data_IF_224441598605
#
_entry.id   IF_224441598605
#
_cell.length_a   1.000
_cell.length_b   1.000
_cell.length_c   1.000
_cell.angle_alpha   90.00
_cell.angle_beta   90.00
_cell.angle_gamma   90.00
#
_symmetry.space_group_name_H-M   'P 1'
#
loop_
_entity.id
_entity.type
_entity.pdbx_description
1 polymer ?
#
# COMPACT_ATOMS: atom_id res chain seq x y z
N UNK A 1 -22.60 26.85 8.64
CA UNK A 1 -23.58 26.31 8.23
C UNK A 1 -23.93 26.66 6.52
N UNK A 2 -23.63 25.72 5.71
CA UNK A 2 -23.47 25.44 4.56
C UNK A 2 -23.80 24.76 3.20
N UNK A 3 -24.42 23.70 4.18
CA UNK A 3 -24.82 22.03 3.03
C UNK A 3 -26.28 22.42 2.34
N UNK A 4 -27.08 23.15 3.28
CA UNK A 4 -28.51 22.83 2.80
C UNK A 4 -28.29 23.01 1.09
N UNK A 5 -27.81 24.09 0.81
CA UNK A 5 -28.26 24.38 -0.88
C UNK A 5 -27.68 23.71 -1.83
N UNK A 6 -26.66 22.61 -1.52
CA UNK A 6 -26.33 21.86 -2.85
C UNK A 6 -27.47 20.96 -3.05
N UNK A 7 -28.47 20.33 -1.68
CA UNK A 7 -29.34 19.29 -2.07
C UNK A 7 -30.29 19.94 -3.19
N UNK A 8 -30.96 20.88 -2.33
CA UNK A 8 -31.92 21.71 -3.06
C UNK A 8 -31.91 22.02 -4.66
N UNK A 9 -30.76 22.31 -4.80
CA UNK A 9 -30.52 22.31 -6.53
C UNK A 9 -30.88 21.10 -7.33
N UNK A 10 -31.11 20.00 -6.73
CA UNK A 10 -31.64 18.78 -7.34
C UNK A 10 -33.01 18.30 -6.95
N UNK A 11 -34.14 19.36 -6.62
CA UNK A 11 -35.07 19.19 -6.19
C UNK A 11 -36.01 19.93 -7.10
N UNK A 12 -35.65 21.22 -7.07
CA UNK A 12 -35.87 22.68 -7.48
C UNK A 12 -35.21 23.49 -8.55
N UNK A 13 -35.85 23.78 -9.68
CA UNK A 13 -34.98 24.90 -11.04
C UNK A 13 -35.07 26.20 -10.06
N UNK A 14 -33.71 26.62 -9.82
CA UNK A 14 -34.00 27.90 -8.89
C UNK A 14 -33.77 29.18 -10.45
N UNK A 15 -33.85 28.96 -11.55
CA UNK A 15 -34.07 29.95 -12.60
C UNK A 15 -35.30 29.88 -13.37
N UNK A 16 -36.63 28.71 -12.98
CA UNK A 16 -37.76 28.72 -13.29
C UNK A 16 -38.58 30.25 -13.26
N UNK A 17 -39.30 30.58 -14.19
CA UNK A 17 -39.51 32.12 -13.87
C UNK A 17 -39.37 33.32 -14.18
N UNK A 18 -37.55 33.21 -14.22
CA UNK A 18 -36.92 34.35 -14.41
C UNK A 18 -37.09 35.05 -15.52
N UNK A 19 -37.24 36.83 -15.12
CA UNK A 19 -38.15 37.08 -16.10
C UNK A 19 -36.80 37.58 -17.56
N UNK A 20 -35.75 37.58 -17.60
CA UNK A 20 -34.93 37.44 -18.16
C UNK A 20 -34.32 36.09 -18.94
N UNK A 21 -34.94 35.40 -18.74
CA UNK A 21 -34.20 33.78 -19.13
C UNK A 21 -35.34 33.05 -19.98
N UNK A 22 -35.02 33.02 -21.15
CA UNK A 22 -36.12 31.45 -22.36
C UNK A 22 -36.36 30.75 -20.88
N UNK A 23 -37.34 30.15 -21.46
CA UNK A 23 -37.27 28.42 -21.15
C UNK A 23 -36.39 27.54 -20.96
N UNK A 24 -35.89 27.19 -22.15
CA UNK A 24 -34.95 26.54 -22.27
C UNK A 24 -33.11 27.12 -21.59
N UNK A 25 -33.40 28.11 -21.56
CA UNK A 25 -31.79 28.48 -21.04
C UNK A 25 -31.74 28.14 -19.35
N UNK A 26 -32.93 29.00 -18.66
CA UNK A 26 -33.43 28.30 -17.35
C UNK A 26 -32.97 26.93 -17.05
N UNK A 27 -33.72 26.04 -17.71
CA UNK A 27 -33.46 24.31 -17.91
C UNK A 27 -31.93 23.96 -17.84
N UNK A 28 -30.92 25.01 -18.66
CA UNK A 28 -29.53 24.55 -19.27
C UNK A 28 -28.69 25.12 -18.47
N UNK A 29 -29.34 26.03 -17.41
CA UNK A 29 -28.45 26.95 -16.33
C UNK A 29 -28.53 25.60 -15.53
N UNK A 30 -29.74 25.32 -15.72
CA UNK A 30 -29.98 24.01 -14.10
C UNK A 30 -29.28 23.06 -13.91
N UNK A 31 -29.12 22.20 -15.05
CA UNK A 31 -28.08 21.11 -15.43
C UNK A 31 -26.60 21.27 -15.55
N UNK A 32 -26.44 22.55 -16.16
CA UNK A 32 -25.13 23.08 -15.42
C UNK A 32 -24.74 22.94 -14.31
N UNK A 33 -25.44 23.39 -13.75
CA UNK A 33 -25.51 23.44 -11.91
C UNK A 33 -25.18 22.47 -10.92
N UNK A 34 -26.75 21.65 -11.93
CA UNK A 34 -26.62 19.76 -11.44
C UNK A 34 -25.17 19.53 -11.91
N UNK A 35 -24.52 19.34 -13.10
CA UNK A 35 -23.11 18.96 -13.83
C UNK A 35 -22.57 19.59 -12.90
N UNK A 36 -21.96 20.83 -12.23
CA UNK A 36 -20.94 21.32 -11.61
C UNK A 36 -21.12 20.53 -10.20
N UNK A 37 -22.20 20.36 -9.66
CA UNK A 37 -22.23 19.81 -7.84
C UNK A 37 -21.51 18.43 -7.91
N UNK A 38 -22.02 17.55 -8.93
CA UNK A 38 -21.57 16.47 -9.10
C UNK A 38 -20.36 16.55 -9.59
N UNK A 39 -19.55 17.56 -9.99
CA UNK A 39 -17.84 17.36 -10.82
C UNK A 39 -16.92 18.03 -9.36
N UNK A 40 -17.62 18.65 -8.40
CA UNK A 40 -17.24 19.33 -7.19
C UNK A 40 -17.29 17.84 -6.29
N UNK A 41 -17.96 17.06 -6.26
CA UNK A 41 -18.39 15.45 -4.98
C UNK A 41 -17.58 14.85 -5.41
N UNK A 42 -17.24 14.51 -7.06
CA UNK A 42 -16.41 14.13 -7.87
C UNK A 42 -15.20 14.57 -6.91
N UNK A 43 -14.97 14.97 -7.17
CA UNK A 43 -13.46 16.10 -7.45
C UNK A 43 -13.46 15.72 -5.41
N UNK A 44 -14.07 15.75 -4.71
CA UNK A 44 -14.19 15.82 -3.37
C UNK A 44 -13.74 14.22 -2.88
N UNK A 45 -14.39 12.82 -3.36
CA UNK A 45 -14.45 11.62 -3.69
C UNK A 45 -13.19 11.43 -4.21
N UNK A 46 -12.84 11.30 -5.06
CA UNK A 46 -11.44 11.49 -5.74
C UNK A 46 -10.39 11.88 -4.83
N UNK A 47 -10.05 13.11 -4.03
CA UNK A 47 -9.42 13.34 -3.37
C UNK A 47 -9.19 12.37 -1.87
N UNK A 48 -10.32 12.02 -1.71
CA UNK A 48 -10.90 11.19 -0.43
C UNK A 48 -10.01 9.59 -0.91
N UNK A 49 -10.23 9.21 -2.01
CA UNK A 49 -9.87 8.05 -2.77
C UNK A 49 -8.17 8.02 -2.72
N UNK A 50 -8.17 9.25 -3.44
CA UNK A 50 -6.32 9.75 -3.24
C UNK A 50 -5.52 9.48 -2.03
N UNK A 51 -6.17 9.97 -1.16
CA UNK A 51 -5.28 10.19 -0.06
C UNK A 51 -5.50 9.25 0.98
N UNK A 52 -6.76 8.38 1.00
CA UNK A 52 -7.74 7.38 1.58
C UNK A 52 -6.95 5.59 1.51
N UNK A 53 -6.01 5.18 0.58
CA UNK A 53 -6.02 3.45 1.00
C UNK A 53 -4.35 3.03 1.42
N UNK A 54 -3.95 4.17 1.64
CA UNK A 54 -2.21 3.33 1.87
C UNK A 54 -2.08 3.07 3.02
N UNK A 55 -2.95 4.02 4.02
CA UNK A 55 -2.54 3.04 5.29
C UNK A 55 -2.33 2.22 6.17
N UNK A 56 -3.92 1.53 5.56
CA UNK A 56 -4.28 0.00 6.20
C UNK A 56 -3.07 -0.97 5.10
N UNK A 57 -2.88 -0.66 4.16
CA UNK A 57 -2.21 -1.56 3.04
C UNK A 57 -0.57 -1.22 3.47
N UNK A 58 -0.45 -0.48 3.93
CA UNK A 58 1.56 0.14 4.34
C UNK A 58 1.65 -0.61 5.45
N UNK A 59 0.77 -0.37 6.56
CA UNK A 59 0.70 -1.71 7.46
C UNK A 59 1.01 -2.72 7.86
N UNK A 60 0.06 -3.40 6.88
CA UNK A 60 -0.03 -4.69 6.24
C UNK A 60 1.43 -5.46 5.92
N UNK A 61 1.89 -4.32 4.97
CA UNK A 61 3.02 -4.54 3.97
C UNK A 61 4.48 -4.67 5.17
N UNK A 62 4.31 -3.34 6.29
CA UNK A 62 5.24 -3.41 7.12
C UNK A 62 5.34 -4.84 8.11
N UNK A 63 4.19 -5.17 8.33
CA UNK A 63 3.98 -6.52 9.31
C UNK A 63 4.62 -7.18 8.76
N UNK A 64 4.33 -7.95 7.33
CA UNK A 64 4.92 -9.01 6.15
C UNK A 64 6.25 -8.67 6.11
N UNK A 65 6.73 -7.68 5.96
CA UNK A 65 8.29 -7.50 6.14
C UNK A 65 9.61 -7.89 7.23
N UNK A 66 8.42 -7.64 8.28
CA UNK A 66 9.16 -7.97 9.78
C UNK A 66 9.27 -9.11 10.09
N UNK A 67 7.89 -9.60 9.77
CA UNK A 67 7.97 -11.53 9.38
C UNK A 67 9.05 -12.45 8.68
N UNK A 68 8.99 -11.69 7.41
CA UNK A 68 9.49 -12.66 6.19
C UNK A 68 10.87 -11.88 6.67
N UNK A 69 11.27 -10.57 6.99
CA UNK A 69 12.83 -10.52 7.66
C UNK A 69 13.73 -11.66 8.51
N UNK A 70 12.87 -11.30 9.45
CA UNK A 70 12.77 -12.35 10.69
C UNK A 70 13.10 -13.84 9.88
N UNK A 71 12.35 -14.52 9.21
CA UNK A 71 12.21 -16.05 8.52
C UNK A 71 13.50 -15.67 7.94
N UNK A 72 13.80 -14.66 7.13
CA UNK A 72 15.42 -14.42 6.76
C UNK A 72 16.26 -14.93 7.21
N UNK A 73 16.28 -14.12 8.13
CA UNK A 73 17.33 -14.14 9.06
C UNK A 73 17.57 -15.48 9.84
N UNK A 74 16.74 -16.20 10.32
CA UNK A 74 16.34 -18.12 11.25
C UNK A 74 17.22 -18.68 9.93
N UNK A 75 16.78 -18.26 8.77
CA UNK A 75 16.99 -19.21 7.54
C UNK A 75 18.61 -19.33 7.50
N UNK A 76 19.01 -17.59 7.19
CA UNK A 76 20.48 -17.71 7.09
C UNK A 76 21.49 -18.14 8.34
N UNK A 77 21.06 -18.19 9.41
CA UNK A 77 21.72 -18.48 10.53
C UNK A 77 21.90 -20.04 10.70
N UNK A 78 20.70 -20.39 10.20
CA UNK A 78 20.50 -21.64 10.08
C UNK A 78 20.89 -23.12 9.12
N UNK A 79 21.57 -21.73 7.68
CA UNK A 79 22.29 -22.56 6.63
C UNK A 79 23.61 -22.38 7.31
N UNK A 80 24.30 -21.08 8.01
CA UNK A 80 25.70 -20.84 8.72
C UNK A 80 26.03 -21.95 9.57
N UNK A 81 25.12 -22.36 10.35
CA UNK A 81 25.49 -23.32 11.46
C UNK A 81 25.96 -24.75 10.75
N UNK A 82 25.19 -25.12 9.92
CA UNK A 82 24.93 -26.36 8.96
C UNK A 82 26.47 -26.49 8.22
N UNK A 83 26.73 -25.28 7.26
CA UNK A 83 28.19 -25.13 6.81
C UNK A 83 29.33 -25.07 7.93
N UNK A 84 29.17 -24.27 9.20
CA UNK A 84 29.97 -24.30 9.75
C UNK A 84 30.52 -25.71 10.50
N UNK A 85 29.49 -26.75 11.41
CA UNK A 85 29.41 -27.80 11.11
C UNK A 85 30.24 -28.60 10.58
N UNK A 86 30.02 -28.63 9.08
CA UNK A 86 30.76 -29.33 8.39
C UNK A 86 32.14 -29.12 7.72
N UNK A 87 32.33 -27.61 7.95
CA UNK A 87 33.86 -27.51 8.01
C UNK A 87 34.77 -28.06 9.20
N UNK A 88 34.27 -27.29 10.15
CA UNK A 88 34.80 -28.16 11.56
C UNK A 88 35.13 -29.96 11.84
N UNK A 89 34.16 -30.26 10.91
CA UNK A 89 33.91 -31.80 11.29
C UNK A 89 35.52 -32.49 9.76
N UNK A 90 35.30 -31.47 8.60
CA UNK A 90 36.24 -31.83 7.67
C UNK A 90 38.00 -31.67 8.50
N UNK A 91 37.79 -30.29 8.83
CA UNK A 91 39.02 -29.91 9.99
C UNK A 91 38.92 -30.04 10.79
N UNK A 92 38.59 -31.20 11.66
CA UNK A 92 38.96 -32.22 12.78
C UNK A 92 38.93 -33.30 12.15
N UNK A 93 38.30 -33.93 11.06
CA UNK A 93 39.64 -34.90 10.11
C UNK A 93 40.51 -35.04 9.24
N UNK A 94 40.53 -34.13 8.92
CA UNK A 94 42.25 -33.84 8.82
C UNK A 94 43.32 -33.51 9.61
N UNK A 95 42.87 -32.42 10.76
CA UNK A 95 43.73 -32.57 11.75
C UNK A 95 44.49 -34.05 12.47
N UNK A 96 43.64 -35.11 12.21
CA UNK A 96 43.58 -36.23 13.34
C UNK A 96 44.25 -37.47 11.95
N UNK A 97 43.90 -37.16 10.52
CA UNK A 97 45.07 -37.47 9.76
C UNK A 97 46.26 -37.33 9.35
N UNK A 98 46.71 -36.44 10.03
CA UNK A 98 47.64 -35.47 9.88
C UNK A 98 48.67 -35.75 11.21
N UNK A 99 47.80 -36.16 12.58
CA UNK A 99 48.75 -36.54 13.66
C UNK A 99 49.12 -38.03 13.15
N UNK A 100 48.44 -38.95 12.81
CA UNK A 100 48.47 -40.43 12.59
C UNK A 100 50.39 -40.34 11.56
N UNK A 101 50.39 -39.14 10.87
CA UNK A 101 51.23 -39.65 9.61
C UNK A 101 53.12 -39.11 10.10
N UNK A 102 52.79 -38.73 11.48
CA UNK A 102 54.31 -38.94 12.16
C UNK A 102 54.78 -39.76 13.16
N UNK A 103 54.17 -40.76 12.84
CA UNK A 103 54.20 -41.78 14.03
C UNK A 103 54.89 -42.69 13.40
N UNK A 104 54.90 -43.00 11.75
CA UNK A 104 55.68 -44.20 10.90
C UNK A 104 56.93 -43.86 10.18
N UNK A 105 58.27 -43.27 11.51
CA UNK A 105 59.22 -43.00 9.84
C UNK A 105 60.54 -43.69 11.30
N UNK A 106 61.53 -44.91 10.40
CA UNK A 106 62.50 -45.06 11.51
C UNK A 106 63.27 -44.04 11.36
#
# INVERSE_FOLDING_TARGET
MSTSTASEIFEANPYENHPNLTQLEADVLWEYAKLNQNIKDLVIRTRQLSEGPDQDVLERLRVLERKMGLVMTLFKVSAWGVINEMTTAEEASESFASAGDITAQP
#
